data_IF_939019038133
#
_entry.id   IF_939019038133
#
_cell.length_a   1.000
_cell.length_b   1.000
_cell.length_c   1.000
_cell.angle_alpha   90.00
_cell.angle_beta   90.00
_cell.angle_gamma   90.00
#
_symmetry.space_group_name_H-M   'P 1'
#
loop_
_entity.id
_entity.type
_entity.pdbx_description
1 polymer ?
#
# COMPACT_ATOMS: atom_id res chain seq x y z
N UNK A 1 -0.81 -19.89 18.30
CA UNK A 1 0.32 -20.76 17.81
C UNK A 1 0.94 -19.21 16.82
N UNK A 2 2.34 -18.80 16.97
CA UNK A 2 3.05 -17.27 16.29
C UNK A 2 2.89 -17.75 15.02
N UNK A 3 2.54 -17.16 14.02
CA UNK A 3 2.77 -17.59 12.57
C UNK A 3 3.94 -16.42 11.90
N UNK A 4 3.76 -15.02 12.08
CA UNK A 4 4.55 -14.15 12.42
C UNK A 4 5.63 -13.63 13.88
N UNK A 5 6.90 -14.10 13.37
CA UNK A 5 7.65 -13.27 14.13
C UNK A 5 8.38 -11.78 13.44
N UNK A 6 8.71 -10.64 14.97
CA UNK A 6 8.95 -9.51 14.71
C UNK A 6 10.16 -9.64 15.42
N UNK A 7 11.38 -9.44 15.23
CA UNK A 7 12.56 -9.45 15.15
C UNK A 7 13.42 -7.74 14.83
N UNK A 8 13.41 -6.89 16.09
CA UNK A 8 13.82 -5.77 15.71
C UNK A 8 14.60 -5.18 17.11
N UNK A 9 15.58 -4.20 17.40
CA UNK A 9 15.93 -3.65 18.45
C UNK A 9 15.03 -2.46 19.00
N UNK A 10 15.52 -3.09 20.33
CA UNK A 10 14.72 -1.66 21.27
C UNK A 10 15.07 -0.68 20.73
N UNK A 11 16.33 -0.04 20.70
CA UNK A 11 16.90 1.35 20.16
C UNK A 11 16.51 1.96 19.06
N UNK A 12 15.40 2.54 18.69
CA UNK A 12 15.14 2.92 17.38
C UNK A 12 14.23 2.28 16.74
N UNK A 13 14.49 1.38 16.77
CA UNK A 13 13.30 0.37 16.15
C UNK A 13 12.09 0.16 17.20
N UNK A 14 12.13 0.09 18.23
CA UNK A 14 10.66 0.24 19.27
C UNK A 14 8.96 0.48 18.62
N UNK A 15 9.33 1.88 18.28
CA UNK A 15 7.88 2.57 17.89
C UNK A 15 7.00 1.77 16.46
N UNK A 16 8.43 1.70 16.03
CA UNK A 16 8.17 0.60 14.61
C UNK A 16 7.77 -0.74 14.81
N UNK A 17 7.95 -1.65 15.75
CA UNK A 17 7.99 -2.75 16.08
C UNK A 17 6.32 -2.55 16.47
N UNK A 18 5.89 -1.76 17.39
CA UNK A 18 4.48 -1.69 18.12
C UNK A 18 3.86 -1.19 16.74
N UNK A 19 3.50 -0.35 15.89
CA UNK A 19 3.22 -0.08 15.17
C UNK A 19 2.76 -1.36 13.69
N UNK A 20 3.99 -1.82 13.63
CA UNK A 20 4.15 -3.33 12.71
C UNK A 20 3.02 -4.50 13.69
N UNK A 21 3.22 -4.92 14.92
CA UNK A 21 2.43 -5.62 15.82
C UNK A 21 1.06 -5.14 15.94
N UNK A 22 0.36 -3.88 16.13
CA UNK A 22 -0.87 -3.65 16.16
C UNK A 22 -1.56 -3.64 14.74
N UNK A 23 -0.87 -3.45 13.51
CA UNK A 23 -1.13 -3.51 12.52
C UNK A 23 -1.41 -4.94 11.67
N UNK A 24 -0.76 -6.11 12.15
CA UNK A 24 0.00 -7.09 11.75
C UNK A 24 -1.34 -8.09 12.73
N UNK A 25 -1.59 -7.38 14.08
CA UNK A 25 -2.12 -8.43 15.13
C UNK A 25 -3.64 -8.05 14.71
N UNK A 26 -3.98 -6.86 13.98
CA UNK A 26 -5.35 -6.18 13.86
C UNK A 26 -6.21 -7.50 12.54
N UNK A 27 -5.22 -7.85 11.85
CA UNK A 27 -5.52 -8.57 10.40
C UNK A 27 -5.07 -10.12 10.90
N UNK A 28 -4.23 -11.05 11.33
CA UNK A 28 -3.96 -12.41 11.82
C UNK A 28 -4.47 -12.51 13.46
N UNK A 29 -5.21 -11.53 13.79
CA UNK A 29 -5.24 -11.79 15.60
C UNK A 29 -4.15 -11.80 15.85
N UNK A 30 -4.04 -11.18 17.62
CA UNK A 30 -3.10 -11.52 18.36
C UNK A 30 -1.89 -12.20 18.53
N UNK A 31 -3.08 -13.76 18.69
CA UNK A 31 -1.98 -14.81 19.06
C UNK A 31 -1.12 -15.58 18.06
N UNK A 32 -1.19 -14.32 16.57
CA UNK A 32 -0.67 -15.18 15.15
C UNK A 32 0.68 -14.50 14.86
N UNK A 33 0.87 -13.03 15.87
CA UNK A 33 2.14 -11.99 15.93
C UNK A 33 2.92 -12.13 17.17
N UNK A 34 4.28 -12.53 16.90
CA UNK A 34 4.79 -12.54 18.45
C UNK A 34 5.93 -11.22 18.22
N UNK A 35 6.10 -10.54 19.39
CA UNK A 35 6.78 -9.50 19.39
C UNK A 35 8.72 -9.84 20.65
N UNK A 36 9.02 -9.85 19.57
CA UNK A 36 10.43 -10.57 20.62
C UNK A 36 10.71 -10.47 21.95
N UNK A 37 10.67 -9.02 22.54
CA UNK A 37 10.58 -8.35 23.95
C UNK A 37 9.23 -8.01 24.24
N UNK A 38 8.40 -8.44 24.07
CA UNK A 38 7.44 -7.85 24.83
C UNK A 38 6.73 -9.47 25.52
N UNK A 39 6.91 -10.55 24.66
CA UNK A 39 6.11 -11.92 25.24
C UNK A 39 6.39 -13.13 25.60
N UNK A 40 7.70 -12.46 26.82
CA UNK A 40 8.50 -13.53 27.75
C UNK A 40 7.40 -13.12 29.17
N UNK A 41 6.61 -14.39 29.38
CA UNK A 41 6.13 -14.30 30.84
C UNK A 41 7.40 -14.45 31.75
N UNK A 42 7.01 -13.37 32.95
CA UNK A 42 8.06 -13.13 34.17
C UNK A 42 8.41 -14.54 34.95
N UNK A 43 9.50 -14.88 34.77
CA UNK A 43 10.03 -16.43 35.39
C UNK A 43 10.29 -17.44 34.33
N UNK A 44 10.04 -17.47 33.17
CA UNK A 44 10.91 -17.96 31.86
C UNK A 44 11.84 -17.74 31.62
N UNK A 45 13.13 -19.09 31.23
CA UNK A 45 14.40 -18.55 30.47
C UNK A 45 14.26 -18.13 29.34
N UNK A 46 14.48 -16.50 28.80
CA UNK A 46 14.37 -16.04 27.66
C UNK A 46 14.99 -16.69 26.53
N UNK A 47 16.31 -17.40 26.98
CA UNK A 47 16.36 -18.19 25.72
C UNK A 47 16.16 -19.33 24.85
N UNK A 48 15.49 -20.42 25.95
CA UNK A 48 14.71 -21.37 25.13
C UNK A 48 13.46 -20.95 24.68
N UNK A 49 12.92 -20.02 25.25
CA UNK A 49 11.33 -19.76 25.03
C UNK A 49 11.34 -19.29 23.37
N UNK A 50 12.20 -18.25 23.06
CA UNK A 50 12.29 -17.45 22.27
C UNK A 50 12.50 -18.14 20.68
N UNK A 51 13.61 -19.13 21.19
CA UNK A 51 14.30 -19.94 19.51
C UNK A 51 13.32 -20.96 19.63
N UNK A 52 11.90 -21.10 20.63
CA UNK A 52 10.96 -21.81 20.43
C UNK A 52 10.38 -21.43 19.55
N UNK A 53 9.96 -19.91 19.83
CA UNK A 53 9.25 -19.11 19.00
C UNK A 53 9.28 -18.69 17.87
N UNK A 54 10.79 -18.66 17.48
CA UNK A 54 11.51 -18.28 15.71
C UNK A 54 11.20 -19.62 15.19
N UNK A 55 11.67 -20.81 15.32
CA UNK A 55 11.39 -22.22 14.96
C UNK A 55 9.97 -22.36 14.75
N UNK A 56 8.95 -22.28 15.19
CA UNK A 56 7.64 -22.20 15.11
C UNK A 56 7.21 -21.52 14.12
N UNK A 57 6.96 -20.25 14.18
CA UNK A 57 7.15 -18.91 13.47
C UNK A 57 7.40 -19.39 11.68
N UNK A 58 6.22 -18.96 10.91
CA UNK A 58 6.74 -19.68 9.30
C UNK A 58 7.17 -18.34 8.96
N UNK A 59 6.82 -16.78 9.35
CA UNK A 59 7.41 -15.79 8.76
C UNK A 59 8.35 -14.99 9.83
N UNK A 60 9.50 -14.82 9.64
CA UNK A 60 10.03 -13.27 10.11
C UNK A 60 10.29 -11.88 9.18
N UNK A 61 9.72 -11.19 10.42
CA UNK A 61 10.18 -9.95 9.77
C UNK A 61 10.92 -9.46 10.39
N UNK A 62 12.64 -8.98 9.84
CA UNK A 62 13.08 -8.08 10.42
C UNK A 62 13.47 -6.62 10.26
N UNK A 63 13.10 -5.80 11.28
CA UNK A 63 12.86 -4.38 11.40
C UNK A 63 14.48 -3.97 11.55
N UNK A 64 14.77 -3.29 10.43
CA UNK A 64 16.13 -2.64 10.25
C UNK A 64 15.45 -1.06 9.79
N UNK A 65 15.82 -0.76 11.10
CA UNK A 65 15.90 1.16 10.79
C UNK A 65 17.41 1.53 11.08
N UNK A 66 17.70 2.89 10.81
CA UNK A 66 18.71 3.70 10.50
C UNK A 66 19.65 3.00 11.06
N UNK A 67 20.20 3.05 12.42
CA UNK A 67 21.12 2.65 13.44
C UNK A 67 21.14 0.57 13.49
N UNK A 68 20.24 -0.08 12.86
CA UNK A 68 20.12 -1.58 13.26
C UNK A 68 21.77 -2.30 13.09
N UNK A 69 22.45 -1.65 11.59
CA UNK A 69 23.29 -2.47 11.45
C UNK A 69 25.10 -1.70 12.18
N UNK A 70 25.05 -0.65 12.97
CA UNK A 70 25.67 -0.18 13.60
C UNK A 70 25.62 0.17 14.93
N UNK A 71 24.03 -0.25 15.39
CA UNK A 71 24.32 -0.95 17.12
C UNK A 71 25.01 -0.71 18.21
N UNK A 72 25.45 0.14 19.04
CA UNK A 72 26.77 0.43 19.59
C UNK A 72 26.70 -1.68 20.52
N UNK A 73 27.88 -2.37 20.64
CA UNK A 73 27.91 -3.40 21.47
C UNK A 73 27.88 -2.95 23.06
N UNK A 74 27.48 -3.87 23.46
CA UNK A 74 27.14 -3.25 25.29
C UNK A 74 27.90 -3.19 25.90
N UNK A 75 29.36 -4.44 25.69
CA UNK A 75 30.18 -4.54 26.60
C UNK A 75 31.63 -4.06 25.87
N UNK A 76 31.60 -3.96 24.53
CA UNK A 76 32.69 -3.67 24.13
C UNK A 76 32.54 -2.41 23.12
N UNK A 77 33.26 -1.24 23.90
CA UNK A 77 33.10 0.50 23.38
C UNK A 77 33.84 -0.10 21.70
N UNK A 78 33.34 0.67 21.41
CA UNK A 78 33.62 1.20 19.32
C UNK A 78 33.23 -0.56 18.48
N UNK A 79 32.65 -1.71 19.28
CA UNK A 79 32.20 -2.94 18.82
C UNK A 79 30.91 -2.50 18.32
N UNK A 80 30.07 -3.30 16.97
CA UNK A 80 28.69 -3.32 17.02
C UNK A 80 28.76 -4.41 17.89
N UNK A 81 27.06 -4.42 18.23
CA UNK A 81 26.25 -5.53 18.73
C UNK A 81 26.28 -6.46 17.64
N UNK A 82 25.84 -6.39 16.77
CA UNK A 82 26.21 -7.59 15.53
C UNK A 82 26.91 -8.65 15.58
N UNK A 83 28.06 -8.07 16.02
CA UNK A 83 29.53 -9.48 16.08
C UNK A 83 29.62 -9.54 16.92
N UNK A 84 28.52 -8.96 17.90
CA UNK A 84 28.44 -10.30 19.52
C UNK A 84 27.78 -11.47 19.28
N UNK A 85 28.04 -12.44 19.36
CA UNK A 85 27.11 -14.23 19.21
C UNK A 85 26.12 -13.90 20.06
N UNK A 86 26.03 -13.16 21.64
CA UNK A 86 25.09 -12.82 22.55
C UNK A 86 23.94 -12.14 22.56
N UNK A 87 24.44 -10.82 21.06
CA UNK A 87 22.96 -10.26 20.25
C UNK A 87 21.86 -10.86 20.14
N UNK A 88 20.66 -11.01 21.04
CA UNK A 88 19.42 -11.69 20.15
C UNK A 88 18.99 -11.19 19.19
N UNK A 89 19.37 -10.23 18.07
CA UNK A 89 19.20 -9.93 17.31
C UNK A 89 19.62 -11.06 16.29
N UNK A 90 21.02 -10.75 16.16
CA UNK A 90 21.63 -12.08 15.69
C UNK A 90 21.34 -13.41 16.11
N UNK A 91 20.81 -13.96 17.31
CA UNK A 91 20.67 -15.30 17.53
C UNK A 91 19.27 -15.49 17.07
N UNK A 92 18.22 -15.01 16.82
CA UNK A 92 17.00 -14.80 16.27
C UNK A 92 17.06 -15.03 14.96
N UNK A 93 18.14 -14.09 14.00
CA UNK A 93 17.88 -14.57 12.55
C UNK A 93 18.47 -15.58 12.39
N UNK A 94 19.62 -16.07 12.72
CA UNK A 94 20.83 -16.95 12.59
C UNK A 94 19.58 -18.70 13.03
N UNK A 95 18.81 -18.30 14.22
CA UNK A 95 17.69 -19.52 14.19
C UNK A 95 16.72 -19.68 13.47
N UNK A 96 16.39 -18.49 12.61
CA UNK A 96 15.35 -18.67 11.52
C UNK A 96 15.75 -18.77 10.44
N UNK A 97 17.02 -18.30 9.91
CA UNK A 97 18.18 -18.87 8.73
C UNK A 97 18.23 -20.98 8.99
N UNK A 98 18.58 -21.12 9.98
CA UNK A 98 18.79 -22.24 10.41
C UNK A 98 17.42 -23.11 9.96
N UNK A 99 16.79 -22.69 10.72
CA UNK A 99 15.49 -23.80 10.46
C UNK A 99 14.51 -23.35 9.45
N UNK A 100 15.06 -22.36 8.16
CA UNK A 100 14.68 -22.16 6.90
C UNK A 100 12.94 -21.43 7.15
N UNK A 101 12.99 -20.76 8.28
CA UNK A 101 11.87 -19.30 8.09
C UNK A 101 11.79 -18.57 6.81
N UNK A 102 10.47 -18.14 6.47
CA UNK A 102 10.93 -16.98 5.33
C UNK A 102 10.97 -15.42 6.28
N UNK A 103 11.72 -15.81 6.19
CA UNK A 103 12.84 -14.02 6.31
C UNK A 103 12.61 -12.87 5.66
N UNK A 104 11.58 -11.45 5.65
CA UNK A 104 11.73 -10.63 5.27
C UNK A 104 12.04 -9.02 5.63
N UNK A 105 13.14 -9.31 5.49
CA UNK A 105 13.94 -7.48 5.64
C UNK A 105 12.90 -6.25 5.71
N UNK A 106 12.26 -5.48 6.71
CA UNK A 106 11.63 -4.44 6.62
C UNK A 106 12.27 -3.11 6.86
N UNK A 107 13.08 -2.71 5.57
CA UNK A 107 13.81 -1.22 5.89
C UNK A 107 13.17 -0.29 6.32
N UNK A 108 12.76 0.35 7.41
CA UNK A 108 11.97 1.48 7.98
C UNK A 108 12.93 2.57 8.35
N UNK A 109 11.81 3.15 7.21
CA UNK A 109 12.30 4.68 6.95
C UNK A 109 12.88 5.12 6.01
N UNK A 110 12.81 6.17 5.11
CA UNK A 110 13.09 6.41 3.70
C UNK A 110 14.90 6.12 3.86
N UNK A 111 15.71 6.86 4.44
CA UNK A 111 17.11 6.25 4.09
C UNK A 111 17.58 6.00 4.71
N UNK A 112 17.07 4.25 4.92
CA UNK A 112 17.81 2.90 5.22
C UNK A 112 17.65 2.22 3.97
N UNK A 113 19.20 2.59 3.91
CA UNK A 113 19.83 1.23 2.64
C UNK A 113 19.59 0.00 2.76
N UNK A 114 19.98 -0.99 1.52
CA UNK A 114 19.99 -1.95 1.67
C UNK A 114 21.08 -2.34 2.39
N UNK A 115 21.20 -3.67 2.85
CA UNK A 115 21.90 -4.41 3.61
C UNK A 115 23.10 -4.59 2.56
N UNK A 116 24.31 -4.59 3.03
CA UNK A 116 25.72 -5.19 2.29
C UNK A 116 25.73 -6.32 3.16
N UNK A 117 26.04 -7.64 2.28
CA UNK A 117 26.47 -8.96 3.01
C UNK A 117 27.83 -8.82 3.90
N UNK A 118 28.97 -7.73 3.48
CA UNK A 118 30.19 -7.45 3.84
C UNK A 118 29.90 -7.02 5.28
N UNK A 119 29.35 -6.01 5.43
CA UNK A 119 29.01 -5.77 6.61
C UNK A 119 28.46 -6.43 7.71
N UNK A 120 28.11 -7.51 7.28
CA UNK A 120 27.14 -8.30 8.37
C UNK A 120 27.96 -9.33 8.91
N UNK A 121 27.66 -9.93 10.01
CA UNK A 121 28.28 -11.66 10.40
C UNK A 121 28.16 -12.51 9.23
N UNK A 122 29.22 -13.55 9.42
CA UNK A 122 29.03 -14.52 8.26
C UNK A 122 27.86 -15.31 8.33
N UNK A 123 27.47 -15.86 9.62
CA UNK A 123 25.88 -16.59 9.72
C UNK A 123 24.88 -15.47 9.39
N UNK A 124 25.12 -14.74 9.50
CA UNK A 124 23.42 -13.77 8.54
C UNK A 124 23.67 -12.94 7.50
N UNK A 125 25.00 -13.12 6.68
CA UNK A 125 25.02 -12.63 5.66
C UNK A 125 24.10 -12.70 4.66
N UNK A 126 23.60 -14.00 4.43
CA UNK A 126 22.38 -14.03 3.56
C UNK A 126 21.45 -13.06 3.61
N UNK A 127 20.98 -12.60 4.85
CA UNK A 127 20.36 -12.25 5.30
C UNK A 127 20.49 -10.86 4.13
N UNK A 128 20.88 -10.59 3.70
CA UNK A 128 21.11 -9.09 2.66
C UNK A 128 20.61 -9.42 0.82
N UNK A 129 20.63 -10.57 0.64
CA UNK A 129 20.18 -11.18 -0.87
C UNK A 129 18.71 -11.43 -0.34
N UNK A 130 17.81 -11.47 0.77
CA UNK A 130 16.56 -11.72 1.05
C UNK A 130 16.04 -9.81 0.61
N UNK A 131 14.70 -10.61 -0.57
CA UNK A 131 13.99 -9.26 -0.86
C UNK A 131 13.43 -8.60 0.13
N UNK A 132 13.71 -7.50 0.21
CA UNK A 132 13.26 -6.31 1.09
C UNK A 132 11.90 -5.40 0.86
N UNK A 133 11.53 -5.42 2.13
CA UNK A 133 10.16 -4.19 1.60
C UNK A 133 10.45 -3.05 2.81
N UNK A 134 10.06 -2.14 1.99
CA UNK A 134 10.02 -0.77 2.71
C UNK A 134 8.85 -0.37 3.34
N UNK A 135 9.27 0.45 4.41
CA UNK A 135 8.00 0.67 5.51
C UNK A 135 8.19 1.94 5.80
N UNK A 136 7.74 3.01 5.71
CA UNK A 136 7.30 4.23 6.36
C UNK A 136 6.29 4.28 7.32
N UNK A 137 7.24 4.88 8.55
CA UNK A 137 6.19 5.23 9.79
C UNK A 137 4.94 6.17 9.28
N UNK A 138 4.49 7.03 8.44
CA UNK A 138 3.91 7.63 7.67
C UNK A 138 2.58 7.07 7.37
N UNK A 139 3.16 6.14 6.59
CA UNK A 139 2.16 4.80 5.22
C UNK A 139 2.38 3.32 5.90
N UNK A 140 2.61 3.12 7.50
CA UNK A 140 2.79 1.77 8.31
C UNK A 140 1.79 1.20 7.36
N UNK A 141 -0.09 1.56 7.62
CA UNK A 141 -0.77 0.36 7.14
C UNK A 141 -0.74 -0.13 5.99
N UNK A 142 -0.76 0.70 5.31
CA UNK A 142 -0.73 0.76 3.76
C UNK A 142 0.34 0.04 3.10
N UNK A 143 1.81 0.12 3.70
CA UNK A 143 2.70 -0.26 3.63
C UNK A 143 2.79 -2.23 4.13
N UNK A 144 2.03 -2.42 5.19
CA UNK A 144 1.82 -3.51 5.74
C UNK A 144 0.69 -4.62 5.02
N UNK A 145 -0.59 -3.97 4.49
CA UNK A 145 -1.18 -4.17 4.02
C UNK A 145 -0.75 -5.18 3.15
N UNK A 146 -0.28 -4.11 2.11
CA UNK A 146 0.36 -5.11 0.82
C UNK A 146 1.36 -6.07 1.00
N UNK A 147 2.16 -5.88 1.94
CA UNK A 147 2.95 -6.79 2.62
C UNK A 147 2.52 -8.36 2.83
N UNK A 148 1.37 -8.34 3.69
CA UNK A 148 0.55 -8.97 3.93
C UNK A 148 -0.19 -9.61 3.18
N UNK A 149 -0.93 -8.94 2.28
CA UNK A 149 -1.62 -9.48 0.93
C UNK A 149 -0.52 -10.35 0.46
N UNK A 150 0.68 -10.25 0.38
CA UNK A 150 1.85 -10.88 -0.18
C UNK A 150 2.07 -12.37 0.38
N UNK A 151 1.93 -12.04 1.61
CA UNK A 151 2.76 -13.17 2.70
C UNK A 151 1.26 -14.41 2.85
N UNK A 152 0.15 -13.68 2.92
CA UNK A 152 -0.93 -14.63 2.66
C UNK A 152 -0.81 -15.64 1.15
N UNK A 153 -0.59 -14.91 0.04
CA UNK A 153 -0.57 -15.61 -0.91
C UNK A 153 0.79 -16.46 -1.05
N UNK A 154 2.09 -16.22 -0.07
CA UNK A 154 2.92 -17.30 0.12
C UNK A 154 2.80 -17.98 0.98
N UNK A 155 2.33 -18.08 1.94
CA UNK A 155 2.35 -18.85 3.10
C UNK A 155 0.99 -19.17 4.10
N UNK A 156 0.50 -20.78 3.07
CA UNK A 156 -1.08 -21.52 3.46
C UNK A 156 -1.44 -21.10 5.37
N UNK A 157 -0.83 -21.27 6.20
CA UNK A 157 -0.79 -20.97 7.53
C UNK A 157 -1.63 -19.44 8.03
N UNK A 158 -1.22 -18.46 7.32
CA UNK A 158 -0.98 -17.26 7.19
C UNK A 158 -2.76 -17.29 7.05
N UNK A 159 -2.76 -17.98 5.58
CA UNK A 159 -4.35 -17.45 4.92
C UNK A 159 -5.85 -18.31 5.72
N UNK A 160 -5.03 -19.18 6.80
CA UNK A 160 -6.09 -19.92 7.53
C UNK A 160 -6.74 -18.85 8.79
N UNK A 161 -5.65 -17.54 9.04
CA UNK A 161 -5.88 -17.09 10.30
C UNK A 161 -6.04 -15.49 9.37
N UNK A 162 -6.51 -15.35 8.16
CA UNK A 162 -6.41 -13.79 7.99
C UNK A 162 -7.94 -13.43 8.15
N UNK A 163 -8.06 -12.12 8.92
CA UNK A 163 -9.73 -11.79 9.14
C UNK A 163 -9.03 -10.41 8.01
N UNK A 164 -8.67 -10.10 6.88
CA UNK A 164 -8.68 -8.97 6.37
C UNK A 164 -10.00 -9.08 5.29
N UNK A 165 -10.44 -7.96 4.72
CA UNK A 165 -11.26 -7.82 3.96
C UNK A 165 -10.83 -8.69 2.33
N UNK A 166 -11.51 -10.24 2.42
CA UNK A 166 -11.53 -11.29 1.69
C UNK A 166 -11.68 -10.62 0.43
N UNK A 167 -10.86 -10.04 -0.15
CA UNK A 167 -10.78 -9.94 -2.06
C UNK A 167 -11.63 -11.34 -2.35
N UNK A 168 -12.63 -11.31 -2.57
CA UNK A 168 -13.43 -12.77 -3.05
C UNK A 168 -12.54 -12.77 -4.37
N UNK A 169 -11.36 -13.86 -4.13
CA UNK A 169 -11.43 -15.11 -5.30
C UNK A 169 -12.49 -16.62 -4.92
N UNK A 170 -13.23 -15.88 -4.89
CA UNK A 170 -14.44 -17.18 -4.60
C UNK A 170 -15.76 -16.65 -5.36
N UNK A 171 -15.48 -16.35 -6.58
CA UNK A 171 -16.67 -17.14 -7.66
C UNK A 171 -17.58 -17.99 -6.94
N UNK A 172 -18.25 -17.51 -6.78
CA UNK A 172 -19.88 -19.02 -6.58
C UNK A 172 -20.17 -18.57 -7.84
N UNK A 173 -19.83 -19.99 -8.96
CA UNK A 173 -20.98 -19.96 -10.31
C UNK A 173 -22.43 -19.43 -9.62
N UNK A 174 -23.27 -18.92 -10.03
CA UNK A 174 -24.37 -18.37 -10.46
C UNK A 174 -24.36 -18.33 -11.75
N UNK A 175 -25.95 -18.83 -12.60
CA UNK A 175 -25.50 -18.14 -14.05
C UNK A 175 -25.33 -17.27 -14.62
N UNK A 176 -24.13 -16.83 -15.44
CA UNK A 176 -24.33 -15.54 -15.93
C UNK A 176 -25.42 -15.14 -16.89
N UNK A 177 -26.13 -13.68 -16.74
CA UNK A 177 -26.80 -13.23 -17.62
C UNK A 177 -25.46 -12.85 -18.46
N UNK A 178 -26.34 -13.04 -20.09
CA UNK A 178 -25.39 -12.60 -20.88
C UNK A 178 -24.49 -11.31 -21.07
N UNK A 179 -23.31 -11.38 -20.88
CA UNK A 179 -22.97 -9.69 -21.01
C UNK A 179 -22.71 -9.63 -22.91
N UNK A 180 -22.55 -8.69 -23.21
CA UNK A 180 -22.58 -7.98 -24.87
C UNK A 180 -20.79 -8.51 -25.48
N UNK A 181 -21.01 -10.07 -25.56
CA UNK A 181 -19.52 -10.43 -26.09
C UNK A 181 -19.03 -8.96 -27.67
N UNK A 182 -18.44 -8.23 -27.77
CA UNK A 182 -18.31 -7.65 -28.90
C UNK A 182 -17.22 -8.56 -29.40
N UNK A 183 -17.90 -9.50 -30.77
CA UNK A 183 -17.08 -9.91 -31.41
C UNK A 183 -15.82 -9.05 -32.53
N UNK A 184 -14.85 -9.40 -32.45
CA UNK A 184 -13.80 -8.81 -33.15
C UNK A 184 -13.27 -9.57 -34.38
N UNK A 185 -13.91 -10.73 -34.72
CA UNK A 185 -13.77 -11.33 -35.68
C UNK A 185 -13.68 -10.81 -36.88
N UNK A 186 -13.12 -9.95 -37.60
CA UNK A 186 -12.64 -9.30 -38.77
C UNK A 186 -11.95 -8.33 -38.90
N UNK A 187 -11.64 -7.51 -38.21
CA UNK A 187 -10.75 -6.20 -38.68
C UNK A 187 -9.57 -6.39 -38.19
N UNK A 188 -9.25 -6.53 -39.67
CA UNK A 188 -7.55 -6.61 -39.90
C UNK A 188 -7.15 -4.98 -40.12
N UNK A 189 -6.35 -4.21 -39.71
CA UNK A 189 -6.11 -3.14 -39.91
C UNK A 189 -6.20 -1.81 -39.02
N UNK A 190 -5.53 -2.56 -37.61
CA UNK A 190 -5.24 -1.19 -36.78
C UNK A 190 -3.55 -0.78 -36.73
N UNK A 191 -3.29 0.73 -37.39
CA UNK A 191 -2.31 1.60 -37.12
C UNK A 191 -1.49 1.26 -35.90
N UNK A 192 -0.72 0.37 -35.15
CA UNK A 192 -0.11 1.05 -34.07
C UNK A 192 0.85 1.67 -34.06
N UNK A 193 0.82 2.33 -32.87
CA UNK A 193 1.90 3.31 -32.83
C UNK A 193 3.39 3.81 -33.57
N UNK A 194 3.19 4.98 -34.30
CA UNK A 194 3.84 5.88 -35.13
C UNK A 194 4.80 6.80 -34.24
N UNK A 195 5.51 6.47 -33.67
CA UNK A 195 7.02 7.31 -33.26
C UNK A 195 8.06 7.77 -34.68
N UNK A 196 7.34 8.64 -35.28
CA UNK A 196 8.64 9.36 -35.98
C UNK A 196 8.09 9.91 -37.53
N UNK A 197 8.31 10.77 -37.92
CA UNK A 197 8.13 12.00 -39.04
C UNK A 197 8.41 11.36 -40.84
N UNK A 198 6.47 10.64 -40.59
CA UNK A 198 6.09 9.69 -42.30
C UNK A 198 5.18 10.83 -42.48
N UNK A 199 4.89 11.05 -44.00
CA UNK A 199 3.77 12.05 -44.04
C UNK A 199 2.50 11.33 -44.17
N UNK A 200 1.15 11.90 -44.14
CA UNK A 200 0.29 11.20 -44.08
C UNK A 200 0.06 10.59 -45.83
N UNK A 201 -0.40 9.74 -46.20
CA UNK A 201 -1.18 9.15 -47.15
C UNK A 201 -2.70 9.35 -46.70
N UNK A 202 -3.27 10.10 -47.25
CA UNK A 202 -4.65 10.18 -47.21
C UNK A 202 -4.96 9.22 -48.30
N UNK A 203 -5.47 7.90 -48.46
CA UNK A 203 -6.06 7.33 -49.66
C UNK A 203 -7.89 7.47 -49.66
N UNK A 204 -8.40 8.18 -50.35
CA UNK A 204 -9.48 8.71 -50.43
C UNK A 204 -10.71 7.53 -50.56
N UNK A 205 -11.27 7.02 -49.53
CA UNK A 205 -12.40 6.13 -49.56
C UNK A 205 -13.43 6.65 -50.50
N UNK A 206 -13.79 6.47 -51.39
CA UNK A 206 -15.48 6.67 -51.58
C UNK A 206 -16.24 5.26 -51.49
N UNK A 207 -16.67 5.24 -50.42
CA UNK A 207 -17.52 4.51 -49.96
C UNK A 207 -18.97 5.33 -48.79
N UNK A 208 -19.73 4.53 -49.01
CA UNK A 208 -20.60 4.84 -47.97
C UNK A 208 -20.29 4.06 -46.64
N UNK A 209 -19.76 5.05 -45.47
CA UNK A 209 -19.39 4.57 -44.52
C UNK A 209 -20.52 4.51 -43.03
N UNK A 210 -20.93 2.90 -42.83
CA UNK A 210 -22.45 3.01 -41.89
C UNK A 210 -21.43 3.31 -40.65
N UNK A 211 -21.79 3.67 -39.92
CA UNK A 211 -21.57 3.88 -38.56
C UNK A 211 -22.14 3.56 -37.39
N UNK A 212 -22.97 2.28 -37.70
CA UNK A 212 -23.73 1.81 -36.89
C UNK A 212 -24.83 2.51 -36.61
N UNK A 213 -26.10 1.45 -35.80
CA UNK A 213 -27.23 1.92 -35.39
C UNK A 213 -27.57 2.69 -34.05
N UNK A 214 -26.28 3.27 -33.57
CA UNK A 214 -26.51 3.86 -32.12
C UNK A 214 -26.54 5.59 -32.39
N UNK A 215 -26.43 6.00 -31.21
CA UNK A 215 -26.78 7.42 -30.84
C UNK A 215 -25.62 8.52 -31.63
N UNK A 216 -25.45 9.03 -32.23
CA UNK A 216 -23.92 10.03 -32.56
C UNK A 216 -23.99 10.78 -31.59
N UNK A 217 -23.16 11.14 -30.74
CA UNK A 217 -22.86 12.08 -29.94
C UNK A 217 -22.03 13.06 -30.62
N UNK A 218 -22.26 14.03 -31.50
CA UNK A 218 -21.42 14.98 -31.81
C UNK A 218 -21.19 16.55 -31.02
N UNK A 219 -20.54 15.99 -29.88
CA UNK A 219 -19.73 17.42 -29.30
C UNK A 219 -19.75 18.56 -30.03
N UNK A 220 -19.69 19.81 -29.64
CA UNK A 220 -19.12 20.85 -30.22
C UNK A 220 -17.65 21.11 -29.66
N UNK A 221 -16.64 21.25 -30.75
CA UNK A 221 -14.97 20.98 -30.10
C UNK A 221 -14.84 22.23 -30.59
N UNK A 222 -14.67 22.96 -29.61
CA UNK A 222 -13.87 24.30 -29.28
C UNK A 222 -12.70 24.50 -29.17
N UNK A 223 -11.54 24.57 -30.11
CA UNK A 223 -10.20 24.79 -29.88
C UNK A 223 -10.14 26.02 -29.24
N UNK A 224 -9.57 26.22 -28.19
CA UNK A 224 -8.75 27.92 -27.95
C UNK A 224 -8.28 27.31 -26.63
N UNK A 225 -6.89 28.33 -26.57
CA UNK A 225 -5.77 27.93 -25.67
C UNK A 225 -6.34 28.99 -24.08
N UNK A 226 -7.11 28.21 -23.29
CA UNK A 226 -7.31 29.18 -22.06
C UNK A 226 -8.85 27.95 -21.44
N UNK A 227 -8.06 27.51 -20.08
CA UNK A 227 -9.41 26.28 -19.19
C UNK A 227 -10.34 26.56 -19.58
N UNK A 228 -10.85 25.20 -20.02
CA UNK A 228 -12.27 24.72 -19.81
C UNK A 228 -12.87 24.02 -19.02
N UNK A 229 -13.73 24.54 -18.58
CA UNK A 229 -14.76 24.56 -17.54
C UNK A 229 -15.94 23.05 -18.27
N UNK A 230 -15.89 22.09 -17.89
CA UNK A 230 -16.81 21.22 -18.73
C UNK A 230 -18.05 20.90 -17.37
N UNK A 231 -19.48 21.42 -17.22
CA UNK A 231 -20.19 20.98 -16.34
C UNK A 231 -21.78 20.21 -16.70
N UNK A 232 -21.96 19.37 -16.42
CA UNK A 232 -23.43 18.84 -17.19
C UNK A 232 -24.43 19.98 -16.24
N UNK A 233 -25.22 19.98 -17.78
CA UNK A 233 -26.64 20.58 -17.63
C UNK A 233 -27.75 19.45 -17.41
N UNK A 234 -28.17 19.39 -15.74
CA UNK A 234 -29.11 18.35 -15.75
C UNK A 234 -30.55 19.03 -15.45
N UNK A 235 -31.22 20.16 -16.17
CA UNK A 235 -32.02 21.06 -16.14
C UNK A 235 -32.51 21.27 -17.06
N UNK A 236 -33.44 21.42 -17.72
CA UNK A 236 -33.91 21.74 -19.23
C UNK A 236 -34.28 23.47 -18.84
N UNK A 237 -33.52 24.25 -19.92
CA UNK A 237 -33.58 25.63 -20.02
C UNK A 237 -34.76 26.26 -19.89
N UNK A 238 -35.94 26.72 -18.66
CA UNK A 238 -36.98 27.61 -18.74
C UNK A 238 -36.78 28.89 -18.31
N UNK A 239 -36.62 29.71 -19.55
CA UNK A 239 -36.87 31.10 -19.39
C UNK A 239 -38.22 31.50 -19.24
N UNK A 240 -38.47 32.20 -18.03
CA UNK A 240 -39.61 32.59 -17.34
C UNK A 240 -39.51 34.37 -17.32
N UNK A 241 -40.35 35.01 -18.24
CA UNK A 241 -40.54 36.37 -17.96
C UNK A 241 -41.58 36.79 -17.01
N UNK A 242 -40.96 36.86 -15.37
CA UNK A 242 -41.88 37.33 -14.28
C UNK A 242 -42.19 38.91 -14.32
N UNK A 243 -43.31 38.72 -14.27
CA UNK A 243 -44.46 40.41 -14.36
C UNK A 243 -43.85 41.24 -13.22
N UNK A 244 -43.31 42.37 -13.28
CA UNK A 244 -42.95 43.30 -12.51
C UNK A 244 -43.99 44.04 -11.38
N UNK A 245 -44.00 43.65 -10.65
CA UNK A 245 -44.87 44.26 -9.15
C UNK A 245 -44.80 45.28 -9.43
N UNK A 246 -46.28 46.41 -8.73
CA UNK A 246 -46.18 47.91 -8.93
C UNK A 246 -45.65 47.96 -7.25
N UNK A 247 -44.71 49.43 -7.52
CA UNK A 247 -44.02 50.32 -6.52
C UNK A 247 -45.27 51.00 -5.57
N UNK A 248 -45.76 51.01 -4.48
CA UNK A 248 -46.30 51.36 -3.83
C UNK A 248 -46.25 51.19 -2.22
N UNK A 249 -46.18 52.10 -1.35
CA UNK A 249 -45.68 53.49 -1.16
C UNK A 249 -45.66 53.64 0.41
N UNK A 250 -44.53 54.89 1.00
CA UNK A 250 -45.02 55.57 2.25
C UNK A 250 -44.30 54.63 3.17
N UNK A 251 -43.43 54.95 4.01
CA UNK A 251 -43.39 56.17 5.31
C UNK A 251 -42.11 56.04 5.64
N UNK A 252 -41.40 57.23 5.38
CA UNK A 252 -40.36 57.91 6.41
C UNK A 252 -40.09 58.86 7.42
N UNK A 253 -40.67 58.44 8.33
CA UNK A 253 -40.77 59.09 9.91
C UNK A 253 -39.07 59.07 10.56
N UNK A 254 -39.38 60.09 11.15
CA UNK A 254 -38.07 60.54 11.70
C UNK A 254 -37.18 60.61 12.56
N UNK A 255 -36.20 60.55 12.97
CA UNK A 255 -35.81 61.01 14.43
C UNK A 255 -33.79 60.93 14.31
N UNK A 256 -33.52 62.41 14.42
CA UNK A 256 -32.09 62.51 14.81
C UNK A 256 -32.09 62.69 16.28
N UNK A 257 -30.95 62.55 16.58
CA UNK A 257 -30.22 63.35 17.89
C UNK A 257 -28.92 62.69 17.71
N UNK A 258 -27.87 63.48 16.92
CA UNK A 258 -27.09 64.80 18.23
C UNK A 258 -26.32 64.12 19.06
N UNK A 259 -24.87 64.70 18.61
CA UNK A 259 -23.71 64.67 19.57
C UNK A 259 -23.38 64.84 21.28
N UNK A 260 -22.48 64.06 21.41
CA UNK A 260 -21.60 64.19 22.45
C UNK A 260 -21.24 62.56 23.21
#
# INVERSE_FOLDING_TARGET
>A
MHEIFLNYRTKGGKEAAYLCDHVLSARFGRDSVFLAQKSIDPGKSYDDFLVRAVRRSRVMLALIHEQWLDAPHRKLPGGRALDDPTDWVRRELEEALEAGVLIVPLLVGRNVEQLDPHRLPRPIADLAEHQYTRVLLSTVEADLTRLADRLVRQVPSLATVDRGPRTGTAAKAEPAAPEPTVDNDGQSGGVGNVGGSVGTFVNTANAPMHTGSGDQVNGPSIKGNNYGVAGDNQGGIHQGFGTRPPRGGEERTERGSNER
#
